data_IF_903804995451
#
_entry.id   IF_903804995451
#
_cell.length_a   1.000
_cell.length_b   1.000
_cell.length_c   1.000
_cell.angle_alpha   90.00
_cell.angle_beta   90.00
_cell.angle_gamma   90.00
#
_symmetry.space_group_name_H-M   'P 1'
#
loop_
_entity.id
_entity.type
_entity.pdbx_description
1 polymer ?
#
# COMPACT_ATOMS: atom_id res chain seq x y z
N UNK A 1 52.85 -3.99 52.87
CA UNK A 1 51.91 -2.97 52.05
C UNK A 1 53.31 -2.97 50.71
N UNK A 2 52.73 -3.83 49.88
CA UNK A 2 51.65 -3.26 48.76
C UNK A 2 51.66 -2.52 48.14
N UNK A 3 52.35 -2.55 46.59
CA UNK A 3 52.09 -2.12 45.31
C UNK A 3 53.16 -1.77 44.09
N UNK A 4 53.85 -2.67 43.42
CA UNK A 4 53.30 -3.14 42.37
C UNK A 4 53.18 -1.95 41.38
N UNK A 5 54.40 -1.32 40.66
CA UNK A 5 54.78 -1.81 39.49
C UNK A 5 54.23 -1.99 38.00
N UNK A 6 55.15 -1.29 37.16
CA UNK A 6 54.71 -1.42 35.65
C UNK A 6 55.01 -0.51 34.94
N UNK A 7 56.16 -0.77 34.43
CA UNK A 7 57.24 0.29 33.44
C UNK A 7 56.62 0.01 32.00
N UNK A 8 56.27 1.01 31.13
CA UNK A 8 56.92 1.13 29.90
C UNK A 8 57.54 2.02 29.34
N UNK A 9 58.85 1.37 28.72
CA UNK A 9 59.67 1.93 27.35
C UNK A 9 59.31 2.72 26.63
N UNK A 10 60.78 3.15 26.29
CA UNK A 10 60.41 4.60 25.30
C UNK A 10 60.03 4.74 23.39
N UNK A 11 59.67 5.13 22.88
CA UNK A 11 59.11 5.29 21.41
C UNK A 11 57.77 5.30 21.38
N UNK A 12 57.08 6.20 21.09
CA UNK A 12 56.08 6.74 19.79
C UNK A 12 55.14 8.15 20.42
N UNK A 13 56.15 9.13 20.06
CA UNK A 13 55.52 10.15 19.57
C UNK A 13 54.66 10.01 18.35
N UNK A 14 53.42 10.50 18.32
CA UNK A 14 52.89 10.02 16.73
C UNK A 14 53.44 11.56 16.04
N UNK A 15 54.39 11.06 15.16
CA UNK A 15 54.98 11.80 14.40
C UNK A 15 53.82 12.60 13.37
N UNK A 16 54.08 13.81 13.36
CA UNK A 16 53.35 14.49 12.54
C UNK A 16 53.40 13.92 10.83
N UNK A 17 53.80 12.97 10.38
CA UNK A 17 54.27 12.39 8.81
C UNK A 17 52.87 11.47 8.94
N UNK A 18 52.37 10.55 9.67
CA UNK A 18 50.96 9.68 9.73
C UNK A 18 50.03 10.71 8.79
N UNK A 19 49.74 11.90 8.91
CA UNK A 19 48.33 12.92 8.73
C UNK A 19 48.94 12.74 6.79
N UNK A 20 49.90 12.98 6.28
CA UNK A 20 50.67 13.40 5.14
C UNK A 20 49.94 12.51 4.09
N UNK A 21 49.75 10.73 4.65
CA UNK A 21 49.79 9.80 3.73
C UNK A 21 47.95 8.96 3.32
N UNK A 22 47.47 10.22 3.52
CA UNK A 22 45.69 10.56 3.31
C UNK A 22 45.46 11.58 2.95
N UNK A 23 45.99 12.61 2.28
CA UNK A 23 45.30 13.93 1.19
C UNK A 23 44.76 12.70 0.01
N UNK A 24 44.00 13.14 -0.63
CA UNK A 24 43.54 12.45 -1.71
C UNK A 24 43.82 13.70 -2.86
N UNK A 25 44.62 13.26 -3.78
CA UNK A 25 44.53 14.39 -4.97
C UNK A 25 43.11 15.16 -5.90
N UNK A 26 43.12 15.81 -6.35
CA UNK A 26 42.34 16.40 -6.90
C UNK A 26 41.35 15.36 -8.03
N UNK A 27 42.50 14.48 -8.26
CA UNK A 27 42.38 13.24 -9.72
C UNK A 27 41.15 12.31 -8.95
N UNK A 28 41.66 11.81 -7.16
CA UNK A 28 41.40 10.90 -6.78
C UNK A 28 39.82 11.47 -6.21
N UNK A 29 39.95 13.02 -5.59
CA UNK A 29 38.59 13.20 -5.10
C UNK A 29 37.37 13.42 -6.18
N UNK A 30 38.21 13.34 -7.57
CA UNK A 30 36.81 13.94 -8.38
C UNK A 30 36.63 12.13 -8.49
N UNK A 31 36.85 10.91 -8.57
CA UNK A 31 36.82 9.82 -8.69
C UNK A 31 35.62 9.45 -7.39
N UNK A 32 36.06 9.84 -6.58
CA UNK A 32 35.62 9.30 -5.08
C UNK A 32 34.20 9.97 -4.97
N UNK A 33 34.03 11.20 -5.23
CA UNK A 33 33.24 12.25 -4.65
C UNK A 33 32.00 12.41 -6.14
N UNK A 34 32.63 11.32 -7.55
CA UNK A 34 31.47 12.05 -8.69
C UNK A 34 31.47 13.04 -9.35
N UNK A 35 32.74 14.04 -8.79
CA UNK A 35 32.28 16.28 -8.98
C UNK A 35 33.61 15.58 -10.17
N UNK A 36 33.70 15.91 -11.41
CA UNK A 36 34.31 16.19 -12.58
C UNK A 36 35.87 17.12 -11.78
N UNK A 37 36.71 17.20 -12.17
CA UNK A 37 38.11 17.79 -12.04
C UNK A 37 37.96 19.31 -11.95
N UNK A 38 37.06 19.64 -13.45
CA UNK A 38 36.52 21.06 -13.58
C UNK A 38 35.55 21.49 -12.77
N UNK A 39 34.82 20.89 -12.03
CA UNK A 39 33.70 21.22 -11.18
C UNK A 39 34.64 21.19 -9.82
N UNK A 40 35.12 20.61 -9.28
CA UNK A 40 35.88 20.51 -7.78
C UNK A 40 36.70 22.42 -8.21
N UNK A 41 37.69 22.36 -8.84
CA UNK A 41 38.03 23.66 -9.25
C UNK A 41 36.88 24.63 -9.16
N UNK A 42 36.04 24.25 -9.60
CA UNK A 42 34.57 25.49 -10.08
C UNK A 42 34.11 25.97 -8.34
N UNK A 43 33.96 25.01 -7.45
CA UNK A 43 33.79 24.73 -6.26
C UNK A 43 34.65 25.57 -5.30
N UNK A 44 36.02 25.30 -5.77
CA UNK A 44 37.32 25.77 -4.98
C UNK A 44 37.28 27.37 -5.58
N UNK A 45 37.09 27.82 -6.43
CA UNK A 45 36.73 29.62 -6.98
C UNK A 45 35.63 30.26 -6.31
N UNK A 46 34.59 29.04 -6.26
CA UNK A 46 33.43 29.61 -6.45
C UNK A 46 33.07 29.52 -4.45
N UNK A 47 34.64 29.19 -3.38
CA UNK A 47 34.75 29.02 -1.97
C UNK A 47 33.19 28.16 -1.41
N UNK A 48 33.04 27.15 -2.26
CA UNK A 48 32.01 26.04 -1.93
C UNK A 48 32.71 25.17 -0.79
N UNK A 49 33.77 24.90 -1.68
CA UNK A 49 34.84 23.49 -1.26
C UNK A 49 35.82 23.45 -1.14
N UNK A 50 36.71 24.40 -0.43
CA UNK A 50 38.10 25.04 -0.80
C UNK A 50 39.08 23.72 -0.63
N UNK A 51 39.88 23.52 -0.84
CA UNK A 51 41.13 22.17 -0.66
C UNK A 51 41.74 22.71 0.44
N UNK A 52 42.00 21.55 1.28
CA UNK A 52 43.10 21.86 2.30
C UNK A 52 44.04 22.06 1.84
N UNK A 53 45.06 21.76 1.25
CA UNK A 53 46.48 22.23 0.85
C UNK A 53 46.60 22.61 -0.96
N UNK A 54 47.18 23.65 -1.40
CA UNK A 54 47.31 23.91 -2.33
C UNK A 54 48.95 23.80 -2.84
N UNK A 55 49.59 23.23 -3.88
CA UNK A 55 50.52 23.49 -4.03
C UNK A 55 50.67 24.83 -4.24
N UNK A 56 51.86 25.69 -3.40
CA UNK A 56 52.67 26.81 -4.01
C UNK A 56 53.12 27.27 -5.49
N UNK A 57 53.96 26.38 -5.57
CA UNK A 57 54.56 25.79 -6.98
C UNK A 57 53.66 25.96 -7.99
N UNK A 58 53.04 24.07 -8.32
CA UNK A 58 52.32 24.00 -9.25
C UNK A 58 50.73 24.12 -9.12
N UNK A 59 50.41 24.85 -8.50
CA UNK A 59 48.69 25.43 -8.28
C UNK A 59 48.25 23.70 -8.05
N UNK A 60 48.85 22.66 -7.58
CA UNK A 60 47.75 21.75 -7.53
C UNK A 60 47.10 21.23 -5.90
N UNK A 61 46.33 20.81 -6.14
CA UNK A 61 45.06 21.03 -4.92
C UNK A 61 45.37 19.25 -4.82
N UNK A 62 45.12 19.48 -2.97
CA UNK A 62 45.00 17.86 -2.28
C UNK A 62 43.48 18.67 -1.66
N UNK A 63 42.70 17.08 -1.09
CA UNK A 63 41.65 17.28 -0.59
C UNK A 63 42.36 16.14 0.99
N UNK A 64 41.66 16.62 2.08
CA UNK A 64 41.40 15.99 3.30
C UNK A 64 40.68 14.47 3.14
N UNK A 65 40.65 13.60 4.01
CA UNK A 65 39.08 12.37 3.73
C UNK A 65 38.14 12.99 3.58
N UNK A 66 37.94 13.65 4.93
CA UNK A 66 36.71 14.12 5.14
C UNK A 66 36.06 15.55 3.99
N UNK A 67 36.55 15.98 3.03
CA UNK A 67 36.32 16.63 2.37
C UNK A 67 35.80 16.08 1.24
N UNK A 68 36.29 14.26 0.95
CA UNK A 68 35.81 13.92 -0.02
C UNK A 68 34.31 13.36 0.72
N UNK A 69 33.95 13.09 1.86
CA UNK A 69 32.40 13.01 1.96
C UNK A 69 31.85 14.55 1.42
N UNK A 70 31.84 15.60 1.94
CA UNK A 70 31.57 16.91 1.66
C UNK A 70 31.61 16.88 0.25
N UNK A 71 32.30 16.81 -0.92
CA UNK A 71 32.54 16.56 -1.85
C UNK A 71 31.02 15.63 -2.66
N UNK A 72 30.60 14.49 -1.56
CA UNK A 72 29.52 13.78 -2.04
C UNK A 72 28.29 13.83 -1.69
N UNK A 73 28.09 14.70 -0.56
CA UNK A 73 26.95 15.73 -0.46
C UNK A 73 26.77 16.58 -1.46
N UNK A 74 27.77 17.36 -1.82
CA UNK A 74 27.77 18.19 -2.37
C UNK A 74 26.89 18.03 -3.86
N UNK A 75 27.56 16.62 -4.44
CA UNK A 75 27.09 16.24 -5.93
C UNK A 75 25.69 15.97 -5.48
N UNK A 76 25.55 15.22 -4.22
CA UNK A 76 24.18 14.31 -4.35
C UNK A 76 23.18 15.87 -4.31
N UNK A 77 23.36 16.73 -3.56
CA UNK A 77 22.18 17.94 -3.46
C UNK A 77 22.15 18.74 -4.67
N UNK A 78 23.11 19.14 -5.49
CA UNK A 78 23.49 19.44 -6.66
C UNK A 78 23.06 18.60 -7.86
N UNK A 79 22.80 17.33 -7.58
CA UNK A 79 21.90 16.54 -8.87
C UNK A 79 20.67 16.99 -8.19
N UNK A 80 20.40 17.07 -6.82
CA UNK A 80 18.89 17.32 -6.37
C UNK A 80 18.24 19.03 -7.26
N UNK A 81 19.27 19.42 -7.71
CA UNK A 81 19.09 21.06 -7.83
C UNK A 81 19.03 21.87 -7.01
N UNK A 82 19.56 21.69 -5.45
CA UNK A 82 19.90 22.81 -4.82
C UNK A 82 21.06 23.61 -5.79
N UNK A 83 20.46 25.33 -4.87
CA UNK A 83 20.53 26.03 -4.81
C UNK A 83 22.30 26.17 -4.97
N UNK A 84 23.28 27.17 -5.65
CA UNK A 84 24.62 27.34 -5.12
C UNK A 84 24.44 28.02 -3.87
N UNK A 85 23.76 28.57 -3.37
CA UNK A 85 23.73 29.81 -2.28
C UNK A 85 23.54 28.65 -1.29
N UNK A 86 22.43 28.38 -1.12
CA UNK A 86 22.26 27.13 -0.40
C UNK A 86 22.97 26.31 0.11
N UNK A 87 23.67 25.17 -1.04
CA UNK A 87 25.50 24.24 -1.11
C UNK A 87 26.15 24.62 0.10
N UNK A 88 26.57 26.16 -0.05
CA UNK A 88 27.25 27.47 0.93
C UNK A 88 27.32 27.16 2.28
N UNK A 89 25.82 27.01 2.56
CA UNK A 89 25.19 27.79 3.64
C UNK A 89 25.25 25.98 4.58
N UNK A 90 24.34 25.08 4.06
CA UNK A 90 24.58 23.67 4.33
C UNK A 90 26.08 23.14 4.23
N UNK A 91 27.00 23.39 3.30
CA UNK A 91 28.11 22.63 3.77
C UNK A 91 29.44 23.46 5.06
N UNK A 92 28.69 24.44 4.88
CA UNK A 92 29.66 25.65 6.04
C UNK A 92 28.79 25.38 7.53
N UNK A 93 27.83 24.49 7.60
CA UNK A 93 27.24 24.02 8.35
C UNK A 93 27.80 22.68 8.87
N UNK A 94 28.17 22.13 7.89
CA UNK A 94 27.87 20.54 8.21
C UNK A 94 29.43 20.29 8.60
N UNK A 95 30.33 21.03 8.43
CA UNK A 95 31.41 21.16 8.74
C UNK A 95 31.64 21.97 10.57
N UNK A 96 30.20 22.09 10.74
CA UNK A 96 30.53 23.17 12.15
C UNK A 96 29.41 22.53 12.70
N UNK A 97 29.22 23.15 13.91
CA UNK A 97 27.71 22.92 15.39
C UNK A 97 26.84 23.29 15.05
N UNK A 98 25.86 24.03 13.67
CA UNK A 98 24.77 24.32 13.47
C UNK A 98 23.98 23.37 12.80
N UNK A 99 23.64 22.47 13.66
CA UNK A 99 22.60 21.40 12.72
C UNK A 99 21.19 21.70 12.40
N UNK A 100 21.00 22.58 13.18
CA UNK A 100 19.39 23.05 13.32
C UNK A 100 19.21 24.16 12.06
N UNK A 101 19.99 25.08 11.60
CA UNK A 101 20.07 25.82 10.25
C UNK A 101 20.14 24.66 8.63
N UNK A 102 21.63 23.99 8.92
CA UNK A 102 21.21 22.38 8.03
C UNK A 102 20.00 22.10 7.85
N UNK A 103 19.35 21.78 8.89
CA UNK A 103 17.89 20.93 9.13
C UNK A 103 17.13 21.62 8.00
N UNK A 104 17.02 23.01 8.63
CA UNK A 104 15.68 24.19 8.32
C UNK A 104 15.77 23.86 6.59
N UNK A 105 17.46 24.17 6.54
CA UNK A 105 17.78 24.46 4.66
C UNK A 105 16.86 23.39 3.90
N UNK A 106 17.64 22.31 4.32
CA UNK A 106 17.53 20.37 3.81
C UNK A 106 15.72 20.36 3.74
N UNK A 107 15.27 20.50 4.53
CA UNK A 107 13.71 20.14 4.62
C UNK A 107 13.26 21.43 3.95
N UNK A 108 13.42 22.55 3.73
CA UNK A 108 13.02 23.85 2.76
C UNK A 108 13.31 22.88 1.76
N UNK A 109 14.21 22.38 0.96
CA UNK A 109 14.29 22.02 -0.31
C UNK A 109 13.38 20.54 -0.64
N UNK A 110 13.70 19.76 0.36
CA UNK A 110 12.79 18.70 0.28
C UNK A 110 11.58 18.98 0.09
N UNK A 111 10.51 19.76 0.50
CA UNK A 111 9.77 20.54 0.57
C UNK A 111 9.38 21.03 -1.23
N UNK A 112 10.50 21.70 -1.82
CA UNK A 112 10.34 22.25 -3.06
C UNK A 112 10.36 21.46 -3.73
N UNK A 113 11.47 20.17 -3.74
CA UNK A 113 11.41 18.81 -4.29
C UNK A 113 10.08 17.94 -4.48
N UNK A 114 9.37 17.84 -3.37
CA UNK A 114 7.74 17.26 -3.63
C UNK A 114 7.22 18.11 -3.92
N UNK A 115 6.95 19.02 -3.78
CA UNK A 115 6.13 20.35 -4.63
C UNK A 115 6.38 19.99 -6.15
N UNK A 116 7.74 20.31 -6.85
CA UNK A 116 7.96 19.91 -8.18
C UNK A 116 7.39 18.63 -8.61
N UNK A 117 7.89 17.40 -8.01
CA UNK A 117 7.31 16.30 -8.05
C UNK A 117 5.72 16.58 -8.24
N UNK A 118 4.93 16.73 -7.24
CA UNK A 118 3.57 16.58 -7.49
C UNK A 118 2.78 17.43 -8.77
N UNK A 119 3.75 18.96 -9.18
CA UNK A 119 3.50 19.92 -10.34
C UNK A 119 3.51 19.06 -11.64
N UNK A 120 4.96 18.50 -11.34
CA UNK A 120 4.96 17.58 -12.92
C UNK A 120 4.55 16.00 -13.40
N UNK A 121 3.92 15.85 -11.92
CA UNK A 121 2.73 14.80 -12.18
C UNK A 121 1.58 15.09 -12.52
N UNK A 122 1.45 16.08 -11.74
CA UNK A 122 0.24 16.54 -12.66
C UNK A 122 -0.21 17.64 -14.14
N UNK A 123 1.22 17.88 -14.41
CA UNK A 123 1.53 18.51 -15.71
C UNK A 123 1.69 17.04 -16.58
N UNK A 124 2.39 15.84 -15.98
CA UNK A 124 2.19 14.86 -17.29
C UNK A 124 0.57 14.10 -17.05
N UNK A 125 -0.35 14.35 -16.62
CA UNK A 125 -1.86 13.99 -16.15
C UNK A 125 -2.18 14.55 -17.08
N UNK A 126 -1.88 16.14 -17.66
CA UNK A 126 -2.73 16.94 -18.28
C UNK A 126 -1.86 16.80 -19.92
N UNK A 127 -0.89 16.52 -19.76
CA UNK A 127 -0.54 15.92 -21.28
C UNK A 127 -1.07 14.44 -21.81
N UNK A 128 -1.25 13.69 -21.42
CA UNK A 128 -1.79 12.40 -21.32
C UNK A 128 -3.55 12.43 -21.66
N UNK A 129 -3.88 13.56 -20.76
CA UNK A 129 -5.29 13.92 -21.09
C UNK A 129 -5.54 14.70 -22.70
N UNK A 130 -4.33 15.41 -22.62
CA UNK A 130 -4.11 16.18 -24.18
C UNK A 130 -4.17 15.03 -25.23
N UNK A 131 -3.16 13.94 -25.08
CA UNK A 131 -2.91 13.05 -25.90
C UNK A 131 -3.85 12.17 -26.04
N UNK A 132 -4.92 11.66 -25.02
CA UNK A 132 -6.18 10.84 -25.35
C UNK A 132 -7.00 11.51 -26.20
N UNK A 133 -7.38 12.92 -25.63
CA UNK A 133 -8.17 13.91 -26.28
C UNK A 133 -8.16 14.13 -27.77
N UNK A 134 -6.28 13.90 -28.60
CA UNK A 134 -6.20 13.72 -29.64
C UNK A 134 -5.79 12.31 -30.25
N UNK A 135 -5.53 11.49 -29.51
CA UNK A 135 -5.76 10.04 -30.27
C UNK A 135 -7.13 9.57 -30.08
N UNK A 136 -8.31 9.88 -29.31
CA UNK A 136 -9.66 9.60 -29.88
C UNK A 136 -10.22 10.96 -29.30
N UNK A 137 -10.74 11.51 -30.85
CA UNK A 137 -11.40 12.99 -30.63
C UNK A 137 -12.69 12.83 -30.94
N UNK A 138 -12.90 13.12 -29.77
CA UNK A 138 -14.24 12.82 -29.57
C UNK A 138 -15.51 12.15 -30.43
N UNK A 139 -15.59 10.44 -29.89
CA UNK A 139 -16.73 9.72 -30.79
C UNK A 139 -17.91 10.63 -30.16
N UNK A 140 -18.48 11.17 -31.35
CA UNK A 140 -19.92 11.45 -31.28
C UNK A 140 -20.42 9.58 -31.20
N UNK A 141 -20.51 8.86 -30.08
CA UNK A 141 -21.08 7.79 -29.76
C UNK A 141 -21.88 8.02 -29.02
N UNK A 142 -23.50 7.38 -29.15
CA UNK A 142 -24.82 7.35 -27.96
C UNK A 142 -24.23 7.38 -26.59
N UNK A 143 -24.73 7.68 -25.83
CA UNK A 143 -24.32 7.66 -24.36
C UNK A 143 -24.49 6.26 -23.78
N UNK A 144 -23.59 5.60 -23.61
CA UNK A 144 -22.74 4.26 -22.63
C UNK A 144 -24.20 4.48 -21.50
N UNK A 145 -24.98 3.59 -21.79
CA UNK A 145 -26.43 3.63 -20.74
C UNK A 145 -26.18 3.82 -19.00
N UNK A 146 -26.14 5.44 -18.82
CA UNK A 146 -25.17 5.72 -17.34
C UNK A 146 -26.95 5.58 -16.65
N UNK A 147 -26.84 4.64 -15.70
CA UNK A 147 -27.84 4.34 -14.32
C UNK A 147 -27.49 5.40 -13.40
N UNK A 148 -28.74 6.47 -13.44
CA UNK A 148 -28.81 6.39 -11.73
C UNK A 148 -29.64 6.46 -10.67
N UNK A 149 -29.31 5.78 -9.32
CA UNK A 149 -30.20 5.56 -8.59
C UNK A 149 -29.81 5.89 -7.10
N UNK A 150 -30.99 6.08 -6.58
CA UNK A 150 -30.78 6.47 -4.83
C UNK A 150 -30.48 5.35 -3.94
N UNK A 151 -29.81 5.85 -3.23
CA UNK A 151 -29.80 4.82 -2.21
C UNK A 151 -29.74 5.77 -0.56
N UNK A 152 -30.12 4.51 0.50
CA UNK A 152 -30.00 5.13 2.07
C UNK A 152 -28.07 5.38 2.20
N UNK A 153 -27.48 6.14 2.51
CA UNK A 153 -26.26 6.30 3.23
C UNK A 153 -25.80 5.55 3.86
N UNK A 154 -26.09 5.12 4.92
CA UNK A 154 -25.81 3.97 6.00
C UNK A 154 -25.65 2.60 5.53
N UNK A 155 -26.88 2.28 4.43
CA UNK A 155 -26.53 0.99 3.92
C UNK A 155 -25.77 0.73 2.54
N UNK A 156 -25.39 1.72 2.10
CA UNK A 156 -24.33 1.78 0.94
C UNK A 156 -23.35 1.86 1.41
N UNK A 157 -23.03 2.33 2.90
CA UNK A 157 -21.92 2.63 3.43
C UNK A 157 -21.33 1.04 3.76
N UNK A 158 -21.93 0.45 5.02
CA UNK A 158 -22.21 -0.79 5.27
C UNK A 158 -22.36 -1.71 4.01
N UNK A 159 -22.15 -1.65 2.95
CA UNK A 159 -22.22 -2.62 1.62
C UNK A 159 -20.60 -2.32 1.51
N UNK A 160 -20.48 -1.19 1.23
CA UNK A 160 -18.79 -1.08 0.99
C UNK A 160 -17.79 -1.32 2.21
N UNK A 161 -18.40 -1.18 3.20
CA UNK A 161 -17.28 -1.67 4.67
C UNK A 161 -17.71 -3.31 4.65
N UNK A 162 -18.52 -4.06 3.81
CA UNK A 162 -18.97 -5.14 4.05
C UNK A 162 -17.66 -6.21 2.87
N UNK A 163 -17.28 -5.67 1.57
CA UNK A 163 -16.56 -6.10 0.97
C UNK A 163 -15.24 -5.18 0.39
N UNK A 164 -14.77 -3.82 0.83
CA UNK A 164 -13.98 -3.18 -0.05
C UNK A 164 -12.13 -4.27 0.31
N UNK A 165 -12.68 -4.90 1.91
CA UNK A 165 -11.31 -5.48 2.52
C UNK A 165 -10.67 -7.06 1.36
N UNK A 166 -12.05 -7.56 0.95
CA UNK A 166 -11.63 -8.67 -0.44
C UNK A 166 -11.20 -8.63 -1.43
N UNK A 167 -10.19 -7.16 -1.72
CA UNK A 167 -10.25 -6.94 -3.26
C UNK A 167 -8.58 -6.80 -2.97
N UNK A 168 -7.82 -7.46 -4.30
CA UNK A 168 -6.52 -7.32 -4.65
C UNK A 168 -5.45 -6.97 -4.94
N UNK A 169 -4.13 -6.96 -4.01
CA UNK A 169 -3.36 -5.90 -4.25
C UNK A 169 -2.50 -6.02 -5.22
N UNK A 170 -2.20 -7.80 -5.49
CA UNK A 170 -1.34 -8.09 -6.69
C UNK A 170 -1.33 -7.00 -8.06
N UNK A 171 -0.26 -6.94 -8.34
CA UNK A 171 0.01 -6.00 -9.45
C UNK A 171 0.32 -6.60 -10.68
N UNK A 172 0.05 -7.70 -10.88
CA UNK A 172 0.13 -8.56 -11.62
C UNK A 172 -1.42 -8.67 -12.32
N UNK A 173 -2.56 -8.84 -11.82
CA UNK A 173 -4.10 -8.98 -11.22
C UNK A 173 -4.87 -7.71 -11.10
N UNK A 174 -4.33 -6.48 -11.98
CA UNK A 174 -5.19 -5.34 -12.04
C UNK A 174 -6.67 -5.75 -11.98
N UNK A 175 -6.99 -6.43 -12.66
CA UNK A 175 -9.11 -6.65 -12.50
C UNK A 175 -9.52 -7.29 -11.00
N UNK A 176 -8.55 -7.49 -10.29
CA UNK A 176 -8.72 -7.70 -8.35
C UNK A 176 -8.47 -6.18 -8.05
N UNK A 177 -8.16 -5.43 -8.17
CA UNK A 177 -7.83 -3.77 -7.84
C UNK A 177 -9.10 -3.15 -7.54
N UNK A 178 -10.11 -3.71 -7.90
CA UNK A 178 -11.52 -3.18 -7.44
C UNK A 178 -12.60 -3.70 -7.15
N UNK A 179 -13.59 -2.77 -6.53
CA UNK A 179 -14.89 -3.12 -6.76
C UNK A 179 -15.95 -3.17 -7.55
N UNK A 180 -16.21 -4.61 -8.06
CA UNK A 180 -17.55 -4.91 -9.25
C UNK A 180 -18.71 -4.58 -8.50
N UNK A 181 -19.38 -3.01 -9.35
CA UNK A 181 -20.49 -2.91 -9.15
C UNK A 181 -21.61 -3.66 -10.50
N UNK A 182 -22.38 -4.38 -9.61
CA UNK A 182 -23.27 -4.90 -10.32
C UNK A 182 -24.23 -4.55 -10.44
N UNK A 183 -25.18 -3.21 -10.99
CA UNK A 183 -26.43 -2.92 -10.98
C UNK A 183 -27.35 -3.71 -11.61
N UNK A 184 -28.52 -4.61 -11.10
CA UNK A 184 -29.28 -5.29 -12.08
C UNK A 184 -30.88 -5.19 -11.15
N UNK A 185 -31.57 -4.48 -11.76
CA UNK A 185 -32.96 -3.69 -11.28
C UNK A 185 -32.98 -2.86 -10.44
N UNK A 186 -33.53 -2.97 -9.11
CA UNK A 186 -33.91 -1.96 -7.96
C UNK A 186 -32.53 -2.96 -7.30
N UNK A 187 -31.10 -3.08 -7.31
CA UNK A 187 -30.73 -3.97 -6.48
C UNK A 187 -29.14 -3.71 -7.27
N UNK A 188 -28.07 -3.08 -6.11
CA UNK A 188 -26.66 -2.76 -6.38
C UNK A 188 -25.96 -4.26 -5.71
N UNK A 189 -25.39 -5.14 -6.03
CA UNK A 189 -24.18 -6.01 -5.68
C UNK A 189 -22.71 -5.33 -5.70
N UNK A 190 -22.29 -5.22 -4.97
CA UNK A 190 -20.63 -4.74 -4.12
C UNK A 190 -20.55 -6.24 -4.03
N UNK A 191 -19.52 -6.38 -5.53
CA UNK A 191 -18.25 -7.20 -4.84
C UNK A 191 -16.51 -7.64 -4.88
N UNK A 192 -16.10 -7.68 -4.18
CA UNK A 192 -14.42 -8.24 -4.64
C UNK A 192 -14.10 -9.18 -4.03
N UNK A 193 -12.91 -9.52 -4.37
CA UNK A 193 -12.04 -10.84 -4.68
C UNK A 193 -10.91 -10.22 -4.91
N UNK A 194 -10.07 -11.90 -4.47
CA UNK A 194 -8.32 -11.71 -4.64
C UNK A 194 -7.62 -12.79 -4.85
N UNK A 195 -8.84 -13.71 -4.91
CA UNK A 195 -8.30 -15.20 -5.75
C UNK A 195 -8.93 -15.98 -4.61
N UNK A 196 -8.60 -15.99 -3.47
CA UNK A 196 -8.06 -16.51 -2.53
C UNK A 196 -9.67 -16.56 -1.16
N UNK A 197 -10.35 -15.37 -1.62
CA UNK A 197 -11.30 -14.81 -0.55
C UNK A 197 -12.07 -13.97 -1.55
N UNK A 198 -13.67 -14.26 -1.30
CA UNK A 198 -14.57 -13.33 -2.03
C UNK A 198 -15.39 -12.47 -0.86
N UNK A 199 -16.05 -11.50 -1.30
CA UNK A 199 -17.07 -10.33 -0.11
C UNK A 199 -17.96 -10.14 -1.01
N UNK A 200 -19.35 -10.70 -0.88
CA UNK A 200 -20.21 -10.00 -1.48
C UNK A 200 -21.13 -9.35 -1.08
N UNK A 201 -21.68 -8.90 -1.14
CA UNK A 201 -23.30 -7.22 -0.32
C UNK A 201 -24.14 -6.97 -1.57
N UNK A 202 -25.12 -6.87 -0.90
CA UNK A 202 -26.21 -6.16 -2.01
C UNK A 202 -27.17 -5.08 -1.09
N UNK A 203 -27.30 -4.10 -1.74
CA UNK A 203 -28.22 -2.93 -0.95
C UNK A 203 -29.25 -2.45 -2.38
N UNK A 204 -30.52 -2.63 -1.90
CA UNK A 204 -31.70 -2.48 -2.70
C UNK A 204 -31.96 -1.04 -2.54
N UNK A 205 -31.84 -0.33 -4.15
CA UNK A 205 -32.37 1.62 -4.46
C UNK A 205 -33.67 1.34 -4.35
N UNK A 206 -34.04 2.87 -4.66
CA UNK A 206 -35.42 3.44 -5.11
C UNK A 206 -35.68 2.47 -6.13
N UNK A 207 -36.90 2.28 -6.47
CA UNK A 207 -37.34 0.95 -7.91
C UNK A 207 -36.70 1.79 -9.16
N UNK A 208 -36.22 0.86 -9.80
CA UNK A 208 -35.53 1.04 -11.04
C UNK A 208 -35.63 0.03 -12.28
N UNK A 209 -36.10 0.53 -13.90
CA UNK A 209 -36.92 -0.17 -15.11
C UNK A 209 -35.89 0.00 -15.67
N UNK A 210 -34.18 0.31 -15.15
CA UNK A 210 -33.48 0.35 -16.35
C UNK A 210 -32.40 -0.54 -16.59
N UNK A 211 -31.38 -0.79 -17.70
CA UNK A 211 -30.69 -1.88 -18.21
C UNK A 211 -29.85 -2.49 -16.61
N UNK A 212 -29.20 -3.52 -17.18
CA UNK A 212 -28.36 -4.13 -15.52
C UNK A 212 -26.89 -3.21 -16.38
N UNK A 213 -26.06 -2.75 -15.50
CA UNK A 213 -24.99 -2.25 -15.68
C UNK A 213 -23.72 -2.30 -15.04
N UNK A 214 -22.33 -2.99 -15.18
CA UNK A 214 -21.47 -3.51 -14.31
C UNK A 214 -20.32 -2.14 -14.55
N UNK A 215 -19.48 -1.86 -13.50
CA UNK A 215 -18.37 -0.84 -13.25
C UNK A 215 -17.23 -1.72 -12.19
N UNK A 216 -16.62 -1.56 -12.90
CA UNK A 216 -15.06 -2.06 -11.74
C UNK A 216 -14.72 -0.74 -11.35
N UNK A 217 -14.83 -0.55 -9.82
CA UNK A 217 -14.66 0.56 -9.31
C UNK A 217 -13.28 0.35 -8.82
N UNK A 218 -11.74 1.21 -8.72
CA UNK A 218 -11.06 1.30 -7.75
C UNK A 218 -11.00 1.23 -6.52
N UNK A 219 -10.62 0.27 -5.33
CA UNK A 219 -10.53 0.82 -4.10
C UNK A 219 -10.38 1.84 -3.25
N UNK A 220 -9.32 2.92 -3.95
CA UNK A 220 -8.97 4.43 -3.65
C UNK A 220 -10.30 4.40 -4.05
N UNK A 221 -10.75 4.73 -5.13
CA UNK A 221 -11.95 5.79 -5.38
C UNK A 221 -13.61 4.99 -4.59
N UNK A 222 -13.44 4.35 -4.28
CA UNK A 222 -14.64 3.29 -3.06
C UNK A 222 -13.96 3.80 -1.60
N UNK A 223 -13.04 3.88 -1.68
CA UNK A 223 -13.05 4.80 -0.12
C UNK A 223 -13.49 5.66 -0.33
N UNK A 224 -12.78 6.77 -1.27
CA UNK A 224 -13.32 8.18 -1.15
C UNK A 224 -15.11 8.54 -1.38
N UNK A 225 -15.79 7.50 -1.72
CA UNK A 225 -17.08 7.42 -1.73
C UNK A 225 -17.57 7.16 -0.40
N UNK A 226 -17.14 5.85 0.16
CA UNK A 226 -17.38 5.85 1.32
C UNK A 226 -17.07 6.59 2.53
N UNK A 227 -16.33 7.41 2.31
CA UNK A 227 -15.90 8.73 3.22
C UNK A 227 -17.11 9.56 3.28
N UNK A 228 -17.72 10.00 2.04
CA UNK A 228 -19.16 10.54 1.98
C UNK A 228 -19.80 10.63 2.56
N UNK A 229 -19.93 9.38 2.61
CA UNK A 229 -21.40 8.64 3.37
C UNK A 229 -21.28 8.59 4.74
N UNK A 230 -21.21 9.68 5.45
CA UNK A 230 -21.20 9.95 6.34
C UNK A 230 -22.89 10.51 7.27
N UNK A 231 -23.64 10.75 6.40
CA UNK A 231 -24.96 11.46 6.99
C UNK A 231 -25.94 10.28 6.29
N UNK A 232 -27.38 10.43 7.35
CA UNK A 232 -28.29 9.71 7.01
C UNK A 232 -29.55 10.00 5.59
N UNK A 233 -28.91 11.08 5.02
CA UNK A 233 -29.16 11.23 3.81
C UNK A 233 -29.08 10.61 2.65
N UNK A 234 -30.04 10.50 1.47
CA UNK A 234 -30.19 9.39 0.50
C UNK A 234 -29.10 10.12 -0.35
N UNK A 235 -28.41 9.40 -1.09
CA UNK A 235 -26.84 9.36 -1.82
C UNK A 235 -27.90 8.65 -3.50
N UNK A 236 -27.35 10.18 -4.39
CA UNK A 236 -26.86 9.56 -5.67
C UNK A 236 -25.71 8.85 -6.53
N UNK A 237 -26.12 7.54 -6.70
CA UNK A 237 -25.32 6.60 -7.17
C UNK A 237 -25.17 6.78 -9.18
N UNK A 238 -24.45 7.46 -9.95
CA UNK A 238 -24.50 7.48 -11.06
C UNK A 238 -23.17 6.46 -11.86
N UNK A 239 -23.86 5.24 -12.51
CA UNK A 239 -22.79 4.03 -13.12
C UNK A 239 -23.12 4.37 -14.31
N UNK A 240 -21.64 4.82 -15.19
CA UNK A 240 -22.06 4.56 -16.51
C UNK A 240 -20.62 3.59 -16.54
N UNK A 241 -20.74 2.59 -17.95
CA UNK A 241 -19.62 1.90 -17.82
C UNK A 241 -18.42 1.70 -17.70
N UNK A 242 -17.76 2.89 -17.97
CA UNK A 242 -16.15 3.77 -17.51
C UNK A 242 -16.44 4.30 -16.74
N UNK A 243 -17.10 4.87 -15.97
CA UNK A 243 -16.89 6.22 -15.05
C UNK A 243 -18.03 6.09 -13.49
N UNK A 244 -18.04 6.02 -12.85
CA UNK A 244 -18.80 6.42 -11.46
C UNK A 244 -18.66 7.65 -10.62
N UNK A 245 -19.85 7.94 -10.31
CA UNK A 245 -20.11 9.56 -9.45
C UNK A 245 -21.29 8.71 -8.09
N UNK A 246 -20.69 9.52 -7.23
CA UNK A 246 -21.41 9.28 -5.88
C UNK A 246 -21.65 10.90 -5.38
N UNK A 247 -22.80 11.41 -5.41
CA UNK A 247 -23.51 12.54 -4.96
C UNK A 247 -23.90 12.42 -3.84
N UNK A 248 -23.86 13.22 -2.73
CA UNK A 248 -24.60 13.20 -1.77
C UNK A 248 -24.72 14.54 -1.08
N UNK A 249 -25.94 15.46 -0.15
CA UNK A 249 -26.22 16.87 0.26
C UNK A 249 -24.36 17.71 0.89
N UNK A 250 -23.69 16.95 0.67
CA UNK A 250 -22.17 17.44 1.29
C UNK A 250 -21.27 17.22 0.16
N UNK A 251 -21.24 16.96 -0.80
CA UNK A 251 -20.26 16.72 -1.73
C UNK A 251 -20.52 16.17 -3.06
N UNK A 252 -19.55 16.10 -4.09
CA UNK A 252 -19.21 14.67 -4.68
C UNK A 252 -17.80 14.00 -4.49
N UNK A 253 -18.26 12.80 -5.30
CA UNK A 253 -16.47 12.39 -5.67
C UNK A 253 -17.01 11.64 -7.06
N UNK A 254 -16.11 11.55 -7.81
CA UNK A 254 -16.20 10.80 -9.40
C UNK A 254 -14.77 10.11 -9.74
N UNK A 255 -15.15 8.96 -10.54
CA UNK A 255 -13.67 8.85 -11.52
C UNK A 255 -13.53 7.84 -12.18
N UNK A 256 -12.72 7.21 -13.11
CA UNK A 256 -13.00 6.30 -14.09
C UNK A 256 -12.74 4.90 -13.47
N UNK A 257 -13.48 4.17 -13.81
CA UNK A 257 -13.69 2.28 -13.76
C UNK A 257 -12.54 2.12 -14.32
N UNK A 258 -11.80 0.59 -13.93
CA UNK A 258 -11.01 -0.32 -14.41
C UNK A 258 -11.93 -1.06 -15.71
N UNK A 259 -10.33 -0.74 -16.35
CA UNK A 259 -11.39 -0.90 -17.61
C UNK A 259 -11.02 -3.15 -18.11
N UNK A 260 -11.60 -3.74 -17.16
CA UNK A 260 -10.92 -4.92 -17.04
C UNK A 260 -12.58 -5.85 -17.00
N UNK A 261 -12.04 -6.87 -17.62
CA UNK A 261 -13.31 -7.70 -16.55
C UNK A 261 -13.51 -8.61 -15.64
N UNK A 262 -14.11 -8.24 -14.46
CA UNK A 262 -14.59 -9.08 -13.81
C UNK A 262 -14.63 -10.22 -13.65
N UNK A 263 -14.11 -11.53 -13.02
CA UNK A 263 -14.14 -13.00 -13.05
C UNK A 263 -15.55 -13.37 -12.61
N UNK A 264 -16.45 -14.33 -12.98
CA UNK A 264 -18.28 -14.74 -12.65
C UNK A 264 -18.10 -15.02 -11.34
N UNK A 265 -18.32 -14.20 -10.34
CA UNK A 265 -18.94 -14.28 -9.27
C UNK A 265 -20.14 -15.12 -9.08
N UNK A 266 -21.20 -15.14 -9.78
CA UNK A 266 -22.61 -15.83 -9.68
C UNK A 266 -22.43 -16.93 -9.42
N UNK A 267 -21.75 -18.04 -10.22
CA UNK A 267 -21.18 -19.20 -9.85
C UNK A 267 -20.97 -19.96 -8.54
N UNK A 268 -20.29 -18.00 -7.91
CA UNK A 268 -19.65 -18.82 -6.66
C UNK A 268 -20.93 -18.54 -5.16
N UNK A 269 -22.04 -17.91 -5.72
CA UNK A 269 -22.98 -17.10 -4.95
C UNK A 269 -23.69 -18.05 -4.66
N UNK A 270 -23.78 -19.54 -5.16
CA UNK A 270 -24.53 -20.72 -4.83
C UNK A 270 -24.03 -22.15 -5.06
N UNK A 271 -23.41 -21.21 -3.54
CA UNK A 271 -22.94 -23.05 -3.04
C UNK A 271 -23.78 -24.05 -2.17
N UNK A 272 -23.76 -25.19 -2.50
CA UNK A 272 -24.78 -26.43 -2.06
C UNK A 272 -24.32 -25.67 -0.49
N UNK A 273 -25.73 -26.27 0.14
CA UNK A 273 -25.94 -26.40 1.44
C UNK A 273 -25.09 -27.20 2.61
N UNK A 274 -23.94 -26.12 3.17
CA UNK A 274 -23.03 -26.75 4.03
C UNK A 274 -23.46 -27.27 5.85
N UNK A 275 -22.44 -27.55 6.31
CA UNK A 275 -22.95 -28.08 8.15
C UNK A 275 -22.95 -26.12 8.56
N UNK A 276 -24.09 -25.37 9.48
CA UNK A 276 -23.99 -24.36 9.62
C UNK A 276 -23.86 -24.33 10.96
N UNK A 277 -23.23 -23.46 11.36
CA UNK A 277 -22.81 -23.32 12.61
C UNK A 277 -23.17 -21.51 13.36
N UNK A 278 -23.92 -21.25 14.08
CA UNK A 278 -23.56 -19.92 14.70
C UNK A 278 -22.29 -19.96 15.90
N UNK A 279 -21.62 -18.56 15.87
CA UNK A 279 -20.72 -18.52 16.51
C UNK A 279 -20.80 -16.85 17.00
N UNK A 280 -20.47 -17.24 18.45
CA UNK A 280 -19.72 -15.32 18.69
C UNK A 280 -18.61 -14.57 18.50
N UNK A 281 -19.05 -13.56 17.76
CA UNK A 281 -17.56 -12.93 17.22
C UNK A 281 -16.72 -12.57 18.18
N UNK A 282 -16.96 -12.15 19.28
CA UNK A 282 -15.97 -11.46 20.21
C UNK A 282 -15.14 -13.04 20.58
N UNK A 283 -15.99 -13.91 21.11
CA UNK A 283 -14.79 -15.41 21.59
C UNK A 283 -14.69 -16.07 20.38
N UNK A 284 -15.29 -15.85 19.17
CA UNK A 284 -14.17 -16.73 18.15
C UNK A 284 -13.03 -15.82 17.52
N UNK A 285 -13.21 -14.60 17.36
CA UNK A 285 -12.05 -13.80 17.48
C UNK A 285 -10.43 -14.13 18.58
N UNK A 286 -11.50 -14.00 19.38
CA UNK A 286 -9.85 -14.17 20.75
C UNK A 286 -9.64 -15.70 20.29
N UNK A 287 -10.51 -16.50 20.19
CA UNK A 287 -9.83 -17.65 19.96
C UNK A 287 -8.96 -18.54 19.14
N UNK A 288 -9.16 -17.12 17.80
CA UNK A 288 -8.26 -17.28 16.46
C UNK A 288 -6.85 -16.50 17.00
N UNK A 289 -6.97 -15.26 17.14
CA UNK A 289 -5.68 -14.28 17.47
C UNK A 289 -4.89 -14.44 18.66
N UNK A 290 -5.21 -15.91 20.08
CA UNK A 290 -4.58 -16.26 20.68
C UNK A 290 -4.07 -17.88 20.37
N UNK A 291 -4.94 -18.42 19.71
CA UNK A 291 -4.77 -19.68 18.97
C UNK A 291 -3.82 -20.25 18.09
N UNK A 292 -3.33 -21.71 18.21
CA UNK A 292 -1.69 -22.31 17.50
C UNK A 292 -2.72 -21.82 16.23
N UNK A 293 -1.03 -21.06 15.20
CA UNK A 293 -0.99 -21.03 14.04
C UNK A 293 0.22 -21.87 13.14
N UNK A 294 -0.78 -22.51 12.31
CA UNK A 294 0.32 -23.34 11.39
C UNK A 294 0.95 -22.54 10.18
N UNK A 295 2.43 -22.23 9.41
CA UNK A 295 2.73 -22.00 8.83
C UNK A 295 2.45 -22.71 7.25
N UNK A 296 1.37 -21.81 6.44
CA UNK A 296 0.98 -22.24 5.24
C UNK A 296 2.27 -22.34 4.15
N UNK A 297 2.13 -22.93 3.22
CA UNK A 297 3.28 -23.04 2.25
C UNK A 297 3.34 -21.63 1.47
N UNK A 298 4.55 -21.54 1.47
CA UNK A 298 4.99 -19.98 0.82
C UNK A 298 4.25 -20.36 -0.78
N UNK A 299 3.36 -19.56 -1.36
CA UNK A 299 2.73 -19.59 -2.30
C UNK A 299 4.28 -19.10 -3.33
N UNK A 300 4.30 -19.84 -4.76
CA UNK A 300 5.13 -19.93 -5.64
C UNK A 300 5.07 -18.53 -6.39
N UNK A 301 3.75 -17.85 -5.83
CA UNK A 301 3.49 -16.72 -7.22
C UNK A 301 3.55 -15.27 -6.46
N UNK A 302 3.41 -15.55 -5.10
CA UNK A 302 3.40 -14.07 -4.37
C UNK A 302 4.67 -14.25 -3.39
N UNK A 303 5.53 -15.44 -3.04
CA UNK A 303 6.23 -15.98 -2.20
C UNK A 303 6.17 -15.80 -0.70
N UNK A 304 4.88 -15.07 -0.24
CA UNK A 304 4.33 -15.05 0.97
C UNK A 304 3.74 -16.08 1.70
N UNK A 305 4.08 -16.04 2.95
CA UNK A 305 3.73 -17.22 4.23
C UNK A 305 2.26 -16.69 4.63
N UNK A 306 1.49 -17.67 4.90
CA UNK A 306 0.30 -17.39 5.35
C UNK A 306 0.12 -17.85 6.15
N UNK A 307 -0.14 -17.20 7.78
CA UNK A 307 -0.32 -17.82 8.96
C UNK A 307 -2.16 -18.58 8.80
N UNK A 308 -2.31 -19.92 8.79
CA UNK A 308 -3.14 -20.95 8.85
C UNK A 308 -4.02 -20.99 10.01
N UNK A 309 -5.48 -21.43 10.25
CA UNK A 309 -6.33 -21.56 11.23
C UNK A 309 -6.78 -22.57 11.03
N UNK A 310 -6.65 -24.05 11.69
CA UNK A 310 -7.39 -25.15 11.57
C UNK A 310 -8.83 -25.19 12.30
N UNK A 311 -9.53 -25.32 11.83
CA UNK A 311 -10.74 -25.67 12.58
C UNK A 311 -11.19 -26.84 12.50
N UNK A 312 -12.29 -26.98 13.18
CA UNK A 312 -13.33 -28.38 13.04
C UNK A 312 -14.39 -28.13 13.77
N UNK A 313 -15.51 -28.57 13.36
CA UNK A 313 -16.52 -28.54 13.47
C UNK A 313 -17.08 -29.40 14.49
N UNK A 314 -17.41 -29.54 15.39
CA UNK A 314 -17.71 -30.38 16.31
C UNK A 314 -19.29 -31.20 16.44
N UNK A 315 -19.92 -32.63 16.74
CA UNK A 315 -20.81 -32.96 16.33
C UNK A 315 -22.46 -31.97 17.10
N UNK A 316 -22.01 -31.59 18.22
CA UNK A 316 -22.38 -30.04 18.64
C UNK A 316 -23.12 -29.37 17.95
N UNK A 317 -22.34 -29.01 16.76
CA UNK A 317 -22.10 -27.67 15.95
C UNK A 317 -21.04 -26.57 16.44
N UNK A 318 -20.36 -27.08 17.58
CA UNK A 318 -19.29 -26.20 17.94
C UNK A 318 -18.27 -25.84 16.88
N UNK A 319 -17.41 -24.81 16.70
CA UNK A 319 -16.84 -24.70 15.83
C UNK A 319 -15.48 -24.63 17.19
N UNK A 320 -14.40 -24.89 16.73
CA UNK A 320 -13.00 -24.86 17.57
C UNK A 320 -11.38 -24.31 16.66
N UNK A 321 -10.64 -23.62 17.14
CA UNK A 321 -9.51 -23.71 16.93
C UNK A 321 -8.73 -25.21 17.38
N UNK A 322 -7.93 -26.12 16.43
CA UNK A 322 -7.47 -27.33 16.72
C UNK A 322 -5.91 -27.00 16.93
N UNK A 323 -5.13 -27.59 18.31
CA UNK A 323 -4.17 -27.75 18.76
C UNK A 323 -3.05 -28.34 17.79
N UNK A 324 -2.24 -28.16 17.63
CA UNK A 324 -1.04 -28.65 16.42
C UNK A 324 -1.41 -30.29 17.31
N UNK A 325 -1.59 -31.22 16.00
CA UNK A 325 -1.90 -32.52 16.30
C UNK A 325 -1.96 -33.32 14.71
N UNK A 326 -2.44 -34.40 15.07
CA UNK A 326 -2.26 -35.08 13.54
C UNK A 326 -3.96 -34.50 12.76
N UNK A 327 -3.37 -34.51 12.02
CA UNK A 327 -4.68 -33.61 11.10
C UNK A 327 -5.51 -34.66 10.24
N UNK A 328 -7.20 -34.17 11.06
CA UNK A 328 -8.27 -35.08 10.79
C UNK A 328 -8.94 -34.82 9.29
N UNK A 329 -9.61 -36.04 8.50
CA UNK A 329 -10.02 -35.44 7.21
C UNK A 329 -11.28 -34.45 7.10
N UNK A 330 -11.58 -34.17 8.20
CA UNK A 330 -12.65 -33.23 8.68
C UNK A 330 -12.17 -31.77 9.32
N UNK A 331 -10.83 -31.40 8.81
CA UNK A 331 -10.67 -30.17 9.55
C UNK A 331 -10.90 -28.93 8.22
N UNK A 332 -10.59 -27.96 8.75
CA UNK A 332 -10.56 -26.74 7.47
C UNK A 332 -9.33 -25.90 8.05
N UNK A 333 -8.29 -26.01 7.07
CA UNK A 333 -7.61 -24.99 7.09
C UNK A 333 -7.75 -23.82 6.30
N UNK A 334 -7.78 -22.35 6.74
CA UNK A 334 -7.92 -20.91 6.32
C UNK A 334 -6.86 -20.19 6.77
N UNK A 335 -6.47 -19.20 5.65
CA UNK A 335 -6.01 -17.92 6.13
C UNK A 335 -6.75 -17.29 7.15
N UNK A 336 -6.10 -17.07 8.76
CA UNK A 336 -6.02 -16.50 9.38
C UNK A 336 -6.66 -15.14 9.62
N UNK A 337 -5.34 -14.41 8.86
CA UNK A 337 -6.11 -12.94 8.64
C UNK A 337 -7.37 -12.71 7.81
N UNK A 338 -7.49 -13.32 6.46
CA UNK A 338 -8.76 -13.45 6.17
C UNK A 338 -9.95 -13.53 7.00
N UNK A 339 -9.83 -14.87 7.51
CA UNK A 339 -10.77 -15.06 8.43
C UNK A 339 -11.16 -13.73 9.51
N UNK A 340 -10.43 -13.07 10.27
CA UNK A 340 -10.33 -11.93 11.42
C UNK A 340 -10.80 -11.10 10.28
N UNK A 341 -10.62 -10.81 8.80
CA UNK A 341 -10.95 -9.82 8.63
C UNK A 341 -12.71 -9.58 8.23
N UNK A 342 -12.98 -11.39 7.62
CA UNK A 342 -14.27 -11.31 7.50
C UNK A 342 -15.04 -10.72 8.53
N UNK A 343 -14.53 -11.53 9.77
CA UNK A 343 -15.15 -10.95 11.46
C UNK A 343 -15.93 -9.90 11.21
N UNK A 344 -14.53 -9.61 11.03
CA UNK A 344 -14.84 -7.76 10.97
C UNK A 344 -15.98 -7.00 10.31
N UNK A 345 -15.47 -7.49 9.18
CA UNK A 345 -16.18 -6.95 7.34
C UNK A 345 -18.14 -7.35 8.51
N UNK A 346 -18.38 -8.43 8.86
CA UNK A 346 -19.43 -9.26 9.19
C UNK A 346 -20.45 -8.08 10.03
N UNK A 347 -19.33 -7.26 10.93
CA UNK A 347 -20.04 -6.34 11.50
C UNK A 347 -21.41 -6.41 12.55
N UNK A 348 -21.44 -7.91 12.94
CA UNK A 348 -22.53 -8.37 14.06
C UNK A 348 -21.42 -9.21 15.36
N UNK A 349 -22.47 -9.11 16.64
CA UNK A 349 -22.04 -10.02 17.62
C UNK A 349 -22.28 -11.45 17.33
N UNK A 350 -23.29 -12.16 16.34
CA UNK A 350 -23.17 -13.13 15.90
C UNK A 350 -23.25 -13.69 14.36
N UNK A 351 -21.89 -14.33 13.66
CA UNK A 351 -22.67 -14.91 12.17
C UNK A 351 -23.05 -16.27 11.86
N UNK A 352 -22.78 -16.52 11.03
CA UNK A 352 -23.24 -18.27 10.70
C UNK A 352 -22.14 -18.57 9.83
N UNK A 353 -21.24 -19.37 10.42
CA UNK A 353 -20.07 -20.43 9.17
C UNK A 353 -20.70 -21.25 8.52
N UNK A 354 -20.51 -21.35 7.60
CA UNK A 354 -21.29 -22.40 6.77
C UNK A 354 -19.98 -23.26 5.99
N UNK A 355 -19.87 -24.70 6.80
CA UNK A 355 -18.51 -25.50 5.88
C UNK A 355 -18.49 -26.18 4.96
N UNK A 356 -18.76 -26.31 3.93
CA UNK A 356 -18.48 -27.79 2.93
C UNK A 356 -18.05 -28.87 3.08
N UNK A 357 -17.74 -29.11 2.17
CA UNK A 357 -16.54 -30.59 2.44
C UNK A 357 -15.22 -29.43 2.26
N UNK A 358 -14.06 -30.29 3.00
CA UNK A 358 -13.07 -29.76 3.25
C UNK A 358 -12.48 -28.92 2.44
N UNK A 359 -12.70 -29.24 1.43
CA UNK A 359 -12.24 -28.45 0.03
C UNK A 359 -13.33 -27.37 -0.74
N UNK A 360 -14.06 -27.58 0.52
CA UNK A 360 -14.96 -26.40 -0.53
C UNK A 360 -14.99 -25.29 0.38
N UNK A 361 -15.39 -23.61 -0.20
CA UNK A 361 -14.88 -22.53 0.42
C UNK A 361 -15.98 -22.56 1.73
N UNK A 362 -15.21 -21.82 2.32
CA UNK A 362 -16.29 -21.25 3.67
C UNK A 362 -16.83 -20.43 3.83
N UNK A 363 -18.35 -20.45 3.70
CA UNK A 363 -19.07 -19.05 3.48
C UNK A 363 -19.58 -18.37 5.27
N UNK A 364 -19.04 -17.06 5.51
CA UNK A 364 -19.50 -16.34 6.44
C UNK A 364 -20.28 -15.51 6.41
N UNK A 365 -21.57 -15.68 6.61
CA UNK A 365 -22.92 -15.07 6.61
C UNK A 365 -23.41 -14.40 7.73
N UNK A 366 -24.15 -13.11 7.56
CA UNK A 366 -25.31 -12.57 8.44
C UNK A 366 -26.27 -13.26 9.01
N UNK A 367 -26.76 -13.93 10.35
CA UNK A 367 -28.27 -14.34 10.85
C UNK A 367 -29.45 -13.27 9.97
N UNK A 368 -28.95 -12.17 10.35
CA UNK A 368 -30.25 -11.18 9.51
C UNK A 368 -30.50 -10.78 8.40
N UNK A 369 -28.98 -11.26 7.35
CA UNK A 369 -28.74 -10.91 5.79
C UNK A 369 -28.02 -12.01 5.33
N UNK A 370 -28.65 -12.71 4.47
CA UNK A 370 -28.33 -14.04 3.73
C UNK A 370 -27.65 -13.50 2.41
N UNK A 371 -27.75 -11.98 2.10
CA UNK A 371 -27.57 -11.43 0.67
C UNK A 371 -25.73 -10.77 0.81
N UNK A 372 -25.53 -10.54 2.02
CA UNK A 372 -24.03 -10.54 2.12
C UNK A 372 -23.31 -11.46 3.15
N UNK A 373 -22.21 -11.73 2.34
CA UNK A 373 -21.51 -12.57 2.98
C UNK A 373 -20.15 -12.64 2.05
N UNK A 374 -19.05 -13.87 3.12
CA UNK A 374 -17.79 -13.31 2.65
C UNK A 374 -17.77 -15.01 2.19
N UNK A 375 -16.86 -15.22 1.75
CA UNK A 375 -15.98 -16.98 1.17
C UNK A 375 -14.81 -16.80 1.47
N UNK A 376 -14.14 -17.84 1.71
CA UNK A 376 -12.76 -18.28 1.94
C UNK A 376 -12.47 -19.66 1.38
N UNK A 377 -11.53 -19.75 0.80
CA UNK A 377 -10.89 -20.72 0.15
C UNK A 377 -10.35 -21.35 0.93
N UNK A 378 -10.49 -22.85 1.14
CA UNK A 378 -9.77 -23.56 2.14
C UNK A 378 -8.20 -23.73 1.48
N UNK A 379 -7.49 -23.73 2.56
CA UNK A 379 -5.97 -24.32 2.21
C UNK A 379 -5.84 -25.87 2.58
N UNK A 380 -5.07 -26.66 1.36
CA UNK A 380 -4.84 -27.97 1.79
C UNK A 380 -3.76 -27.93 2.77
N UNK A 381 -4.25 -29.34 3.74
CA UNK A 381 -3.28 -29.60 4.48
C UNK A 381 -2.52 -30.90 3.94
N UNK A 382 -1.36 -31.01 3.84
CA UNK A 382 -0.68 -32.13 3.68
C UNK A 382 -0.63 -33.09 5.03
N UNK A 383 -1.45 -34.07 4.86
CA UNK A 383 -1.18 -35.02 5.37
C UNK A 383 0.05 -35.89 5.30
#
# INVERSE_FOLDING_TARGET
>A
MDRVGVDPRPGQGLRVTDVENEMRSIGETARDSGLGVSALRFYDRAGVLVPAWVDPVSGYRWYAPEQTDEARLLARLRRAGMPLADLRLVLAGWSGTDTDLVRGLLETHLRRLERGLADARSEISALRAILDQRENPMPTSPPTASVRLSFPAPALAAALDAVRFAAGTDPGLPMLAGILFDLEGDSLHLVATDRYRMAVARVDAGAHDGPRVQALVPVPLAGAMRALLSHDEPVGLTVGGDSVTLETGGGRTAGQCLDHDFPDYRRLVHLPSGRRTLVDVPVFRKALESGPVRTGEVSEQDGTSHDLSVLRVADDGTVTVREDGDDHPDDFAVDRGYLLEALEAGGRERLVLEFGAPTAPLAIRRPDDASTFSLLMPVRLDG
#
